data_IF_515290768013
#
_entry.id   IF_515290768013
#
_cell.length_a   1.000
_cell.length_b   1.000
_cell.length_c   1.000
_cell.angle_alpha   90.00
_cell.angle_beta   90.00
_cell.angle_gamma   90.00
#
_symmetry.space_group_name_H-M   'P 1'
#
loop_
_entity.id
_entity.type
_entity.pdbx_description
1 polymer ?
#
# COMPACT_ATOMS: atom_id res chain seq x y z
N UNK A 1 -55.71 -2.49 -18.66
CA UNK A 1 -55.77 -1.76 -19.47
C UNK A 1 -54.94 -0.28 -19.09
N UNK A 2 -54.44 -0.25 -18.03
CA UNK A 2 -53.70 1.25 -18.08
C UNK A 2 -52.49 1.11 -18.51
N UNK A 3 -51.46 -0.27 -18.22
CA UNK A 3 -50.29 -0.74 -19.64
C UNK A 3 -50.26 -0.44 -21.29
N UNK A 4 -51.01 -0.78 -21.26
CA UNK A 4 -51.52 -1.13 -22.89
C UNK A 4 -51.98 0.79 -23.00
N UNK A 5 -52.51 1.08 -22.19
CA UNK A 5 -52.68 2.39 -22.88
C UNK A 5 -51.30 3.90 -22.86
N UNK A 6 -50.49 3.38 -22.11
CA UNK A 6 -49.28 3.99 -21.72
C UNK A 6 -48.42 3.66 -22.75
N UNK A 7 -48.53 2.20 -23.07
CA UNK A 7 -47.39 2.23 -24.23
C UNK A 7 -48.06 2.89 -25.33
N UNK A 8 -49.14 2.34 -25.55
CA UNK A 8 -49.46 3.53 -27.27
C UNK A 8 -49.33 4.62 -26.93
N UNK A 9 -49.39 5.60 -26.07
CA UNK A 9 -49.28 7.29 -25.80
C UNK A 9 -48.17 7.32 -25.84
N UNK A 10 -47.19 6.79 -25.21
CA UNK A 10 -45.66 6.84 -25.18
C UNK A 10 -45.12 6.80 -26.36
N UNK A 11 -45.56 6.31 -27.85
CA UNK A 11 -45.55 6.40 -29.06
C UNK A 11 -45.49 7.43 -29.84
N UNK A 12 -46.51 8.03 -29.14
CA UNK A 12 -46.75 9.66 -29.69
C UNK A 12 -46.71 11.08 -28.99
N UNK A 13 -46.20 10.42 -27.87
CA UNK A 13 -45.96 11.63 -26.86
C UNK A 13 -44.60 12.33 -26.93
N UNK A 14 -44.51 13.64 -27.05
CA UNK A 14 -42.99 14.59 -26.90
C UNK A 14 -42.28 14.15 -25.59
N UNK A 15 -40.96 13.92 -26.17
CA UNK A 15 -40.28 13.86 -25.12
C UNK A 15 -40.14 14.41 -24.04
N UNK A 16 -40.71 15.30 -23.46
CA UNK A 16 -40.88 16.52 -22.19
C UNK A 16 -42.14 15.62 -21.61
N UNK A 17 -42.82 14.99 -22.63
CA UNK A 17 -44.15 14.45 -21.66
C UNK A 17 -43.87 12.85 -21.28
N UNK A 18 -42.93 12.57 -22.04
CA UNK A 18 -42.14 10.63 -21.98
C UNK A 18 -41.43 11.46 -20.61
N UNK A 19 -41.17 12.24 -20.17
CA UNK A 19 -39.67 12.60 -19.30
C UNK A 19 -40.82 12.82 -18.40
N UNK A 20 -41.23 13.84 -17.99
CA UNK A 20 -42.41 13.76 -17.16
C UNK A 20 -43.29 12.29 -16.46
N UNK A 21 -43.65 11.47 -17.75
CA UNK A 21 -44.26 10.25 -16.92
C UNK A 21 -43.07 9.12 -16.22
N UNK A 22 -42.16 9.26 -17.12
CA UNK A 22 -41.28 8.20 -16.31
C UNK A 22 -40.61 8.51 -15.01
N UNK A 23 -40.54 10.21 -14.69
CA UNK A 23 -40.17 10.41 -13.46
C UNK A 23 -41.75 10.50 -12.24
N UNK A 24 -42.89 10.17 -12.62
CA UNK A 24 -44.15 10.23 -12.33
C UNK A 24 -44.02 8.72 -12.00
N UNK A 25 -43.82 7.81 -12.99
CA UNK A 25 -44.02 6.15 -12.62
C UNK A 25 -42.74 5.77 -11.63
N UNK A 26 -41.54 6.52 -11.56
CA UNK A 26 -40.71 6.09 -10.95
C UNK A 26 -40.90 6.31 -9.27
N UNK A 27 -41.59 7.30 -9.43
CA UNK A 27 -41.98 7.76 -7.40
C UNK A 27 -42.85 7.22 -7.51
N UNK A 28 -43.92 6.99 -8.16
CA UNK A 28 -45.14 6.07 -7.41
C UNK A 28 -44.97 4.84 -7.01
N UNK A 29 -43.87 3.89 -8.22
CA UNK A 29 -43.24 3.27 -7.65
C UNK A 29 -42.13 3.15 -6.37
N UNK A 30 -41.59 3.87 -6.06
CA UNK A 30 -40.77 3.90 -4.98
C UNK A 30 -41.71 4.18 -3.76
N UNK A 31 -42.90 4.37 -3.94
CA UNK A 31 -44.16 4.74 -2.70
C UNK A 31 -45.11 3.91 -3.16
N UNK A 32 -44.70 2.66 -3.30
CA UNK A 32 -45.92 1.42 -4.45
C UNK A 32 -46.45 1.01 -2.53
N UNK A 33 -45.78 0.66 -1.49
CA UNK A 33 -46.62 0.36 -0.50
C UNK A 33 -47.30 1.40 -0.32
N UNK A 34 -47.91 2.31 -0.56
CA UNK A 34 -48.70 3.80 -0.13
C UNK A 34 -50.04 3.18 -1.28
N UNK A 35 -48.98 3.52 -2.37
CA UNK A 35 -49.95 3.80 -3.51
C UNK A 35 -50.98 2.51 -4.12
N UNK A 36 -50.97 1.23 -3.46
CA UNK A 36 -51.76 0.26 -3.74
C UNK A 36 -51.28 -0.28 -5.89
N UNK A 37 -49.87 0.06 -6.63
CA UNK A 37 -49.70 0.16 -7.72
C UNK A 37 -49.64 -1.38 -7.97
N UNK A 38 -49.62 -2.01 -8.86
CA UNK A 38 -48.82 -3.02 -8.98
C UNK A 38 -47.65 -3.05 -9.78
N UNK A 39 -46.93 -3.56 -9.39
CA UNK A 39 -45.66 -3.51 -9.16
C UNK A 39 -44.66 -4.36 -10.34
N UNK A 40 -45.21 -5.42 -10.44
CA UNK A 40 -45.05 -5.95 -11.79
C UNK A 40 -46.01 -5.09 -13.11
N UNK A 41 -46.33 -4.30 -13.09
CA UNK A 41 -47.13 -3.54 -14.46
C UNK A 41 -46.04 -2.74 -14.37
N UNK A 42 -45.65 -1.91 -13.13
CA UNK A 42 -44.43 -0.92 -13.48
C UNK A 42 -43.44 -0.69 -13.64
N UNK A 43 -43.22 -2.01 -12.96
CA UNK A 43 -41.82 -2.84 -13.72
C UNK A 43 -41.61 -3.03 -14.94
N UNK A 44 -42.55 -3.22 -15.83
CA UNK A 44 -42.61 -3.68 -17.09
C UNK A 44 -42.81 -2.32 -17.56
N UNK A 45 -43.74 -1.14 -17.37
CA UNK A 45 -43.15 -0.02 -17.99
C UNK A 45 -42.29 0.66 -17.62
N UNK A 46 -41.52 0.60 -16.45
CA UNK A 46 -40.08 1.44 -16.23
C UNK A 46 -39.41 0.60 -17.51
N UNK A 47 -39.03 -1.47 -17.53
CA UNK A 47 -38.27 -1.43 -18.44
C UNK A 47 -38.25 -1.07 -20.09
N UNK A 48 -39.26 -0.95 -20.40
CA UNK A 48 -39.79 -0.09 -21.89
C UNK A 48 -38.97 1.20 -21.93
N UNK A 49 -39.34 1.77 -20.67
CA UNK A 49 -38.73 2.97 -20.63
C UNK A 49 -37.09 3.21 -20.75
N UNK A 50 -36.51 2.00 -20.44
CA UNK A 50 -35.23 2.00 -20.87
C UNK A 50 -34.70 1.81 -21.87
N UNK A 51 -35.41 1.70 -22.90
CA UNK A 51 -35.51 1.91 -24.37
C UNK A 51 -35.72 2.71 -25.03
N UNK A 52 -36.45 3.64 -24.18
CA UNK A 52 -36.70 5.37 -24.93
C UNK A 52 -35.09 5.82 -25.71
N UNK A 53 -35.80 6.30 -27.06
CA UNK A 53 -34.79 7.01 -27.78
C UNK A 53 -33.73 8.05 -26.94
N UNK A 54 -34.61 8.90 -26.35
CA UNK A 54 -34.24 10.27 -25.27
C UNK A 54 -33.47 10.04 -24.03
N UNK A 55 -32.07 10.06 -23.93
CA UNK A 55 -31.67 10.24 -22.59
C UNK A 55 -31.96 11.01 -21.68
N UNK A 56 -33.02 12.42 -21.89
CA UNK A 56 -33.42 12.58 -20.94
C UNK A 56 -34.82 12.15 -20.16
N UNK A 57 -35.71 11.27 -20.68
CA UNK A 57 -36.52 10.52 -20.63
C UNK A 57 -35.77 8.87 -19.35
N UNK A 58 -35.08 8.28 -19.32
CA UNK A 58 -34.53 7.37 -18.70
C UNK A 58 -33.55 8.06 -17.79
N UNK A 59 -33.08 9.49 -17.48
CA UNK A 59 -32.26 10.15 -16.99
C UNK A 59 -33.27 10.80 -15.82
N UNK A 60 -34.77 11.18 -16.61
CA UNK A 60 -36.08 11.49 -15.19
C UNK A 60 -36.25 10.37 -14.46
N UNK A 61 -36.41 8.70 -15.21
CA UNK A 61 -36.62 7.60 -14.96
C UNK A 61 -35.80 7.13 -13.44
N UNK A 62 -34.35 7.65 -14.23
CA UNK A 62 -33.20 7.27 -12.54
C UNK A 62 -33.25 8.08 -11.75
N UNK A 63 -33.74 9.05 -11.92
CA UNK A 63 -33.67 10.81 -10.76
C UNK A 63 -34.49 10.46 -9.99
N UNK A 64 -35.48 9.52 -10.28
CA UNK A 64 -37.44 9.12 -9.46
C UNK A 64 -37.08 8.07 -8.34
N UNK A 65 -35.93 7.02 -9.07
CA UNK A 65 -35.51 6.00 -8.33
C UNK A 65 -34.14 5.74 -7.69
N UNK A 66 -33.81 6.96 -8.20
CA UNK A 66 -32.03 7.41 -7.53
C UNK A 66 -31.57 6.49 -6.17
N UNK A 67 -32.93 7.19 -5.28
CA UNK A 67 -32.56 7.13 -3.48
C UNK A 67 -33.39 5.58 -3.30
N UNK A 68 -34.08 5.85 -3.57
CA UNK A 68 -35.40 4.00 -3.59
C UNK A 68 -34.40 2.61 -3.39
N UNK A 69 -34.74 2.38 -2.00
CA UNK A 69 -33.95 1.00 -1.72
C UNK A 69 -34.94 -0.14 -2.14
N UNK A 70 -36.52 -0.14 -2.48
CA UNK A 70 -36.82 -1.56 -3.42
C UNK A 70 -37.03 -1.24 -4.50
N UNK A 71 -35.95 -0.41 -5.26
CA UNK A 71 -36.01 -0.02 -7.11
C UNK A 71 -35.42 -1.14 -7.48
N UNK A 72 -35.74 -1.48 -8.46
CA UNK A 72 -35.75 -2.82 -9.22
C UNK A 72 -34.70 -2.76 -9.45
N UNK A 73 -33.55 -3.88 -8.83
CA UNK A 73 -32.28 -3.65 -9.28
C UNK A 73 -31.63 -3.83 -10.64
N UNK A 74 -32.62 -4.21 -11.88
CA UNK A 74 -32.54 -4.65 -12.97
C UNK A 74 -32.58 -3.43 -13.57
N UNK A 75 -33.72 -2.74 -13.82
CA UNK A 75 -33.43 -1.06 -14.02
C UNK A 75 -32.55 -0.19 -13.76
N UNK A 76 -32.10 -0.72 -12.28
CA UNK A 76 -30.79 0.47 -12.21
C UNK A 76 -29.43 -0.43 -12.24
N UNK A 77 -29.37 -1.43 -12.56
CA UNK A 77 -28.21 -2.02 -13.35
C UNK A 77 -28.17 -1.42 -14.62
N UNK A 78 -29.71 -1.51 -15.71
CA UNK A 78 -29.18 -1.14 -17.22
C UNK A 78 -28.94 0.43 -17.18
N UNK A 79 -29.65 1.31 -16.22
CA UNK A 79 -29.41 2.85 -16.00
C UNK A 79 -27.77 3.15 -15.78
N UNK A 80 -27.06 2.25 -15.23
CA UNK A 80 -25.62 2.46 -14.55
C UNK A 80 -24.43 1.97 -15.72
N UNK A 81 -25.33 1.37 -16.71
CA UNK A 81 -24.18 0.95 -17.80
C UNK A 81 -24.82 1.93 -19.21
N UNK A 82 -25.71 3.19 -18.91
CA UNK A 82 -26.03 3.87 -19.66
C UNK A 82 -24.72 4.94 -20.11
N UNK A 83 -25.21 6.09 -20.80
CA UNK A 83 -23.95 7.29 -21.40
C UNK A 83 -23.80 8.13 -19.72
N UNK A 84 -22.97 8.77 -19.62
CA UNK A 84 -22.74 9.22 -18.50
C UNK A 84 -23.24 10.14 -16.98
N UNK A 85 -24.06 10.78 -17.84
CA UNK A 85 -25.22 11.91 -16.43
C UNK A 85 -26.24 10.83 -16.15
N UNK A 86 -26.37 9.50 -16.94
CA UNK A 86 -27.41 8.78 -16.43
C UNK A 86 -26.89 7.43 -15.42
N UNK A 87 -25.94 6.90 -15.94
CA UNK A 87 -24.73 6.28 -15.00
C UNK A 87 -24.76 6.82 -13.85
N UNK A 88 -24.12 8.40 -13.72
CA UNK A 88 -24.08 9.01 -12.69
C UNK A 88 -24.89 9.12 -11.28
N UNK A 89 -25.91 9.25 -12.16
CA UNK A 89 -27.16 9.11 -10.94
C UNK A 89 -27.11 7.55 -10.40
N UNK A 90 -27.39 6.70 -11.70
CA UNK A 90 -27.79 5.75 -10.72
C UNK A 90 -26.35 4.82 -10.14
N UNK A 91 -25.20 4.95 -10.79
CA UNK A 91 -23.78 4.40 -9.61
C UNK A 91 -23.94 5.33 -8.22
N UNK A 92 -24.03 6.82 -8.16
CA UNK A 92 -23.43 7.23 -6.87
C UNK A 92 -24.55 7.54 -5.78
N UNK A 93 -25.74 7.63 -6.34
CA UNK A 93 -26.86 7.24 -5.35
C UNK A 93 -27.47 6.05 -4.84
N UNK A 94 -27.89 4.97 -6.06
CA UNK A 94 -28.67 3.67 -6.31
C UNK A 94 -28.05 2.58 -4.65
N UNK A 95 -28.70 2.80 -3.95
CA UNK A 95 -28.80 1.66 -2.27
C UNK A 95 -28.87 0.13 -3.34
N UNK A 96 -29.37 0.10 -4.26
CA UNK A 96 -29.78 -1.44 -4.53
C UNK A 96 -28.73 -2.11 -5.62
N UNK A 97 -27.57 -1.77 -5.88
CA UNK A 97 -26.69 -2.24 -6.23
C UNK A 97 -25.52 -2.76 -5.76
N UNK A 98 -25.54 -3.76 -5.70
CA UNK A 98 -24.55 -5.11 -5.06
C UNK A 98 -23.06 -4.55 -5.27
N UNK A 99 -21.96 -4.94 -4.49
CA UNK A 99 -20.70 -5.22 -4.14
C UNK A 99 -20.20 -6.35 -5.75
N UNK A 100 -21.60 -7.06 -5.90
CA UNK A 100 -20.99 -7.95 -7.61
C UNK A 100 -21.41 -6.93 -9.15
N UNK A 101 -22.43 -6.19 -8.26
CA UNK A 101 -22.50 -5.26 -9.43
C UNK A 101 -21.94 -4.30 -9.80
N UNK A 102 -21.13 -3.61 -8.85
CA UNK A 102 -20.22 -2.16 -8.99
C UNK A 102 -18.86 -2.97 -9.05
N UNK A 103 -18.28 -4.07 -8.92
CA UNK A 103 -17.56 -4.84 -9.32
C UNK A 103 -17.61 -4.85 -10.90
N UNK A 104 -18.62 -5.55 -11.39
CA UNK A 104 -18.56 -5.70 -12.69
C UNK A 104 -19.26 -4.34 -13.70
N UNK A 105 -19.53 -3.31 -13.32
CA UNK A 105 -19.66 -1.96 -13.81
C UNK A 105 -18.29 -1.59 -13.68
N UNK A 106 -17.63 -1.70 -12.45
CA UNK A 106 -15.78 -0.81 -12.76
C UNK A 106 -14.79 -1.90 -13.55
N UNK A 107 -15.26 -3.08 -14.11
CA UNK A 107 -14.28 -4.03 -15.01
C UNK A 107 -14.64 -3.25 -16.08
N UNK A 108 -15.87 -3.40 -16.58
CA UNK A 108 -16.57 -2.97 -17.91
C UNK A 108 -16.45 -1.66 -17.99
N UNK A 109 -17.06 -0.64 -17.50
CA UNK A 109 -16.86 0.75 -17.60
C UNK A 109 -15.68 1.66 -17.97
N UNK A 110 -15.99 2.76 -17.86
CA UNK A 110 -14.51 3.69 -18.13
C UNK A 110 -14.01 4.37 -16.94
N UNK A 111 -12.66 4.95 -17.14
CA UNK A 111 -12.52 5.55 -16.12
C UNK A 111 -13.19 6.69 -15.20
N UNK A 112 -14.19 7.21 -16.12
CA UNK A 112 -15.08 8.08 -15.10
C UNK A 112 -16.06 7.24 -14.33
N UNK A 113 -16.41 6.28 -15.34
CA UNK A 113 -17.31 5.03 -14.27
C UNK A 113 -16.50 4.19 -12.92
N UNK A 114 -15.07 4.35 -13.06
CA UNK A 114 -14.79 3.77 -11.68
C UNK A 114 -14.66 4.75 -10.61
N UNK A 115 -13.97 5.79 -11.11
CA UNK A 115 -14.02 7.73 -10.60
C UNK A 115 -15.55 7.82 -9.62
N UNK A 116 -16.64 7.30 -10.44
CA UNK A 116 -18.03 7.33 -9.83
C UNK A 116 -18.27 5.93 -8.86
N UNK A 117 -17.47 5.15 -8.87
CA UNK A 117 -18.00 3.97 -7.95
C UNK A 117 -17.00 4.32 -6.55
N UNK A 118 -15.90 4.62 -7.02
CA UNK A 118 -14.44 5.21 -5.86
C UNK A 118 -15.16 6.42 -5.03
N UNK A 119 -16.29 6.78 -5.48
CA UNK A 119 -16.53 8.48 -4.65
C UNK A 119 -17.78 8.26 -4.23
N UNK A 120 -18.23 7.04 -3.84
CA UNK A 120 -19.57 6.77 -3.47
C UNK A 120 -19.32 6.87 -2.14
N UNK A 121 -20.35 7.52 -1.16
CA UNK A 121 -20.52 7.71 -0.01
C UNK A 121 -20.02 6.56 0.93
N UNK A 122 -20.22 5.13 0.53
CA UNK A 122 -19.76 3.94 0.88
C UNK A 122 -19.21 3.02 -0.12
N UNK A 123 -17.89 2.36 -0.33
CA UNK A 123 -17.17 1.59 -1.00
C UNK A 123 -16.91 0.43 -0.13
N UNK A 124 -17.23 -0.85 -0.36
CA UNK A 124 -17.15 -2.00 0.63
C UNK A 124 -15.42 -2.54 0.32
N UNK A 125 -14.99 -3.15 0.97
CA UNK A 125 -13.54 -4.24 0.70
C UNK A 125 -13.63 -4.57 -0.59
N UNK A 126 -14.66 -5.55 -1.08
CA UNK A 126 -14.50 -5.81 -2.05
C UNK A 126 -14.27 -5.20 -3.55
N UNK A 127 -15.40 -4.14 -3.48
CA UNK A 127 -15.16 -2.78 -4.41
C UNK A 127 -14.41 -1.95 -4.81
N UNK A 128 -13.54 -1.63 -3.39
CA UNK A 128 -12.09 -0.97 -3.44
C UNK A 128 -10.91 -1.89 -3.85
N UNK A 129 -11.31 -3.10 -3.51
CA UNK A 129 -10.43 -3.94 -3.70
C UNK A 129 -10.05 -4.21 -5.27
N UNK A 130 -11.41 -4.47 -6.27
CA UNK A 130 -11.56 -4.09 -7.76
C UNK A 130 -10.73 -3.02 -7.92
N UNK A 131 -11.11 -1.81 -7.47
CA UNK A 131 -10.77 -0.21 -7.93
C UNK A 131 -9.04 -0.12 -7.92
N UNK A 132 -8.59 -1.45 -6.79
CA UNK A 132 -7.24 -0.98 -6.60
C UNK A 132 -6.69 -2.23 -7.40
N UNK A 133 -7.28 -3.01 -7.88
CA UNK A 133 -6.26 -3.65 -9.11
C UNK A 133 -6.84 -3.20 -10.42
N UNK A 134 -7.68 -2.64 -10.87
CA UNK A 134 -7.70 -2.13 -12.12
C UNK A 134 -7.68 -0.48 -12.58
N UNK A 135 -7.93 0.59 -11.50
CA UNK A 135 -8.07 1.87 -11.45
C UNK A 135 -6.71 2.00 -12.01
N UNK A 136 -6.56 3.21 -12.34
CA UNK A 136 -5.87 3.90 -13.07
C UNK A 136 -5.15 5.31 -11.46
N UNK A 137 -4.25 6.43 -12.46
CA UNK A 137 -4.12 7.08 -10.74
C UNK A 137 -5.10 7.94 -9.79
N UNK A 138 -6.11 8.28 -10.94
CA UNK A 138 -7.36 9.46 -10.72
C UNK A 138 -8.23 8.50 -9.83
N UNK A 139 -8.64 7.53 -10.43
CA UNK A 139 -9.72 6.86 -9.45
C UNK A 139 -9.01 6.10 -8.37
N UNK A 140 -7.73 5.68 -8.28
CA UNK A 140 -7.55 5.63 -7.18
C UNK A 140 -7.39 6.95 -6.08
N UNK A 141 -6.60 7.52 -6.56
CA UNK A 141 -6.29 9.02 -5.59
C UNK A 141 -8.03 9.24 -5.43
N UNK A 142 -9.10 9.19 -6.08
CA UNK A 142 -10.52 9.47 -5.16
C UNK A 142 -10.59 8.35 -4.31
N UNK A 143 -10.66 7.00 -4.38
CA UNK A 143 -10.81 6.09 -3.35
C UNK A 143 -9.81 6.49 -2.08
N UNK A 144 -8.68 6.66 -2.13
CA UNK A 144 -7.34 6.79 -0.61
C UNK A 144 -7.97 8.15 -0.43
N UNK A 145 -8.72 9.14 -1.09
CA UNK A 145 -9.62 10.46 -0.27
C UNK A 145 -11.04 10.36 0.11
N UNK A 146 -11.45 8.98 -0.09
CA UNK A 146 -12.74 8.60 0.52
C UNK A 146 -12.67 8.18 1.77
N UNK A 147 -13.55 8.90 3.00
CA UNK A 147 -13.22 8.12 3.83
C UNK A 147 -14.40 6.98 4.13
N UNK A 148 -15.53 6.72 3.46
CA UNK A 148 -16.29 5.72 3.29
C UNK A 148 -15.78 4.70 2.37
N UNK A 149 -14.33 4.44 2.39
CA UNK A 149 -13.87 3.65 1.54
C UNK A 149 -13.53 2.29 2.50
N UNK A 150 -13.30 1.10 2.37
CA UNK A 150 -13.30 -0.47 2.92
C UNK A 150 -11.94 -0.60 2.65
N UNK A 151 -10.78 0.18 2.62
CA UNK A 151 -9.49 -0.08 2.14
C UNK A 151 -8.57 -1.25 3.29
N UNK A 152 -8.46 -2.41 2.65
CA UNK A 152 -7.63 -3.58 3.18
C UNK A 152 -6.70 -3.41 3.00
N UNK A 153 -5.77 -4.21 4.07
CA UNK A 153 -4.18 -4.52 4.24
C UNK A 153 -3.71 -4.53 2.55
N UNK A 154 -4.06 -5.50 2.11
CA UNK A 154 -3.86 -6.28 0.49
C UNK A 154 -4.39 -4.99 -0.61
N UNK A 155 -5.41 -4.67 -0.07
CA UNK A 155 -5.97 -3.47 -1.32
C UNK A 155 -5.14 -2.45 -1.38
N UNK A 156 -3.89 -1.78 0.06
CA UNK A 156 -3.09 -1.00 -0.15
C UNK A 156 -1.73 -1.42 -0.43
N UNK A 157 -1.61 -2.56 -0.27
CA UNK A 157 -0.35 -3.37 -0.77
C UNK A 157 -0.53 -3.16 -2.36
N UNK A 158 -2.03 -3.40 -2.97
CA UNK A 158 -1.36 -3.27 -4.58
C UNK A 158 -1.83 -2.35 -5.38
N UNK A 159 -2.02 -1.46 -4.17
CA UNK A 159 -1.89 0.21 -4.68
C UNK A 159 -1.04 0.52 -4.63
N UNK A 160 0.29 0.61 -3.47
CA UNK A 160 1.48 0.70 -3.40
C UNK A 160 2.34 0.04 -4.90
N UNK A 161 1.95 -0.98 -4.72
CA UNK A 161 2.74 -1.69 -6.30
C UNK A 161 2.29 -1.72 -7.28
N UNK A 162 1.62 -1.18 -7.60
CA UNK A 162 1.00 -0.36 -9.13
C UNK A 162 1.33 1.00 -9.28
N UNK A 163 0.84 2.06 -8.23
CA UNK A 163 0.90 3.14 -8.21
C UNK A 163 1.85 3.96 -7.37
N UNK A 164 2.90 3.64 -6.94
CA UNK A 164 3.83 4.01 -5.60
C UNK A 164 4.86 4.87 -6.38
N UNK A 165 4.92 4.72 -7.71
CA UNK A 165 6.13 5.54 -8.41
C UNK A 165 4.96 6.88 -8.57
N UNK A 166 3.91 7.13 -8.69
CA UNK A 166 2.84 8.13 -8.71
C UNK A 166 2.97 9.48 -7.36
N UNK A 167 3.61 10.05 -7.21
CA UNK A 167 4.11 11.20 -6.04
C UNK A 167 3.03 11.51 -5.28
N UNK A 168 1.41 11.41 -5.97
CA UNK A 168 -0.01 11.96 -5.00
C UNK A 168 -0.41 10.53 -4.29
N UNK A 169 -0.33 9.70 -5.41
CA UNK A 169 -0.57 7.91 -4.79
C UNK A 169 -0.30 8.06 -3.74
N UNK A 170 1.50 8.41 -3.71
CA UNK A 170 2.44 7.73 -2.50
C UNK A 170 2.20 8.52 -1.14
N UNK A 171 2.21 9.74 -1.66
CA UNK A 171 1.45 10.78 -0.45
C UNK A 171 0.53 9.78 0.46
N UNK A 172 -0.43 9.96 -0.38
CA UNK A 172 -1.97 9.33 0.03
C UNK A 172 -1.46 8.26 1.18
N UNK A 173 -0.92 7.52 0.23
CA UNK A 173 -0.20 5.79 1.39
C UNK A 173 0.09 5.95 2.19
N UNK A 174 1.02 7.17 2.66
CA UNK A 174 2.48 7.67 3.60
C UNK A 174 1.64 7.96 4.61
N UNK A 175 0.37 9.12 4.48
CA UNK A 175 -0.26 9.54 5.38
C UNK A 175 -1.40 8.72 6.38
N UNK A 176 -1.41 7.12 5.62
CA UNK A 176 -2.38 6.51 6.07
C UNK A 176 -1.69 5.76 7.20
N UNK A 177 -2.31 5.70 8.65
CA UNK A 177 -1.67 4.78 9.58
C UNK A 177 -1.68 3.37 9.74
N UNK A 178 -2.73 3.25 9.00
CA UNK A 178 -3.01 1.55 8.78
C UNK A 178 -2.25 0.93 7.33
N UNK A 179 -1.22 2.03 6.84
CA UNK A 179 -0.01 1.25 6.22
C UNK A 179 0.37 0.39 6.31
N UNK A 180 0.84 -1.03 5.96
CA UNK A 180 1.32 -2.25 6.21
C UNK A 180 2.80 -1.44 6.20
N UNK A 181 3.53 -1.68 7.20
CA UNK A 181 4.71 -2.07 6.97
C UNK A 181 5.69 -2.34 5.79
N UNK A 182 5.19 -3.21 5.25
CA UNK A 182 5.93 -3.97 3.86
C UNK A 182 5.60 -2.77 2.88
N UNK A 183 4.11 -2.60 3.35
CA UNK A 183 4.06 -1.63 1.84
C UNK A 183 4.73 -0.28 2.17
N UNK A 184 5.23 0.31 3.15
CA UNK A 184 5.87 1.64 3.54
C UNK A 184 7.42 0.99 2.87
N UNK A 185 7.67 -0.10 3.04
CA UNK A 185 9.10 -0.29 2.65
C UNK A 185 8.63 -0.52 1.20
N UNK A 186 8.34 -0.89 0.54
CA UNK A 186 8.63 -0.63 -1.07
C UNK A 186 8.19 0.12 -1.64
N UNK A 187 7.30 1.62 -0.89
CA UNK A 187 7.19 2.57 -1.29
C UNK A 187 8.89 3.50 -1.16
N UNK A 188 9.34 3.04 0.02
CA UNK A 188 10.34 3.67 0.36
C UNK A 188 11.78 3.28 -0.73
N UNK A 189 11.40 2.13 -1.46
CA UNK A 189 12.45 1.47 -2.16
C UNK A 189 11.94 2.07 -3.70
N UNK A 190 11.00 2.38 -4.31
CA UNK A 190 10.77 3.17 -5.42
C UNK A 190 11.10 4.79 -5.26
N UNK A 191 11.02 5.19 -4.16
CA UNK A 191 11.68 6.65 -3.95
C UNK A 191 13.55 6.74 -4.32
N UNK A 192 13.80 5.74 -3.65
CA UNK A 192 15.14 5.47 -4.29
C UNK A 192 15.34 5.39 -5.29
N UNK A 193 15.22 4.53 -6.21
CA UNK A 193 15.28 4.18 -6.84
C UNK A 193 15.12 5.36 -8.01
N UNK A 194 13.56 5.71 -8.10
CA UNK A 194 13.21 7.02 -8.60
C UNK A 194 14.21 8.54 -8.58
N UNK A 195 14.32 9.14 -7.18
CA UNK A 195 15.75 9.94 -7.00
C UNK A 195 17.19 9.09 -7.56
N UNK A 196 17.29 7.45 -7.80
CA UNK A 196 18.71 7.14 -8.59
C UNK A 196 18.98 7.23 -10.05
N UNK A 197 17.56 7.79 -10.50
CA UNK A 197 17.31 7.58 -12.18
C UNK A 197 17.26 9.19 -12.38
N UNK A 198 17.02 10.30 -11.54
CA UNK A 198 16.72 11.46 -11.90
C UNK A 198 17.61 11.86 -12.35
N UNK A 199 17.76 12.84 -13.77
CA UNK A 199 18.70 13.44 -14.53
C UNK A 199 19.69 14.28 -13.97
N UNK A 200 18.93 14.97 -13.19
CA UNK A 200 19.81 16.31 -12.06
C UNK A 200 20.09 15.86 -11.23
N UNK A 201 19.67 14.84 -10.55
CA UNK A 201 20.20 14.21 -9.27
C UNK A 201 21.73 13.52 -9.78
N UNK A 202 21.80 12.87 -11.15
CA UNK A 202 22.81 12.30 -11.55
C UNK A 202 23.66 12.92 -12.16
N UNK A 203 23.25 14.25 -12.73
CA UNK A 203 24.15 15.16 -13.39
C UNK A 203 24.89 15.48 -12.60
N UNK A 204 24.46 16.10 -11.05
CA UNK A 204 25.25 17.02 -10.07
C UNK A 204 26.16 15.97 -9.18
N UNK A 205 25.65 14.84 -9.23
CA UNK A 205 26.60 14.05 -7.59
C UNK A 205 27.05 12.63 -8.73
N UNK A 206 27.00 12.53 -9.90
CA UNK A 206 27.72 11.14 -10.53
C UNK A 206 26.96 9.88 -10.13
N UNK A 207 26.88 9.25 -11.43
CA UNK A 207 25.60 8.06 -11.20
C UNK A 207 25.99 7.05 -10.18
N UNK A 208 27.20 6.43 -10.35
CA UNK A 208 28.01 5.69 -9.48
C UNK A 208 27.49 6.30 -7.68
N UNK A 209 27.63 7.16 -7.29
CA UNK A 209 27.73 7.72 -6.15
C UNK A 209 25.91 8.31 -5.53
N UNK A 210 25.04 8.79 -6.37
CA UNK A 210 23.76 8.66 -6.64
C UNK A 210 23.15 7.00 -5.98
N UNK A 211 23.79 6.10 -7.30
CA UNK A 211 23.20 5.05 -6.53
C UNK A 211 23.65 4.08 -5.37
N UNK A 212 24.64 4.62 -4.70
CA UNK A 212 25.38 4.21 -3.68
C UNK A 212 24.22 4.86 -2.98
N UNK A 213 23.96 6.06 -2.41
CA UNK A 213 23.57 7.10 -1.63
C UNK A 213 22.18 6.60 -1.69
N UNK A 214 21.67 6.22 -2.71
CA UNK A 214 20.04 5.78 -2.08
C UNK A 214 19.82 4.08 -2.03
N UNK A 215 21.06 3.36 -1.89
CA UNK A 215 20.96 1.87 -1.37
C UNK A 215 20.93 2.31 0.05
N UNK A 216 22.16 2.90 0.16
CA UNK A 216 22.54 3.10 1.55
C UNK A 216 21.31 3.91 2.46
N UNK A 217 20.61 5.06 1.98
CA UNK A 217 19.38 5.91 2.66
C UNK A 217 18.52 4.70 2.22
N UNK A 218 17.98 3.72 1.69
CA UNK A 218 16.82 2.68 1.14
C UNK A 218 17.58 1.47 2.59
N UNK A 219 18.62 1.14 2.38
CA UNK A 219 18.65 0.11 3.86
C UNK A 219 18.60 0.73 5.20
N UNK A 220 18.75 1.99 5.35
CA UNK A 220 18.77 2.82 6.72
C UNK A 220 17.45 3.19 7.23
N UNK A 221 16.04 3.48 6.08
CA UNK A 221 15.15 3.38 5.90
C UNK A 221 13.91 2.08 6.51
N UNK A 222 14.68 0.75 5.42
CA UNK A 222 14.34 -0.27 5.90
C UNK A 222 14.85 -0.72 7.50
N UNK A 223 15.78 -0.30 8.30
CA UNK A 223 15.86 -0.74 9.75
C UNK A 223 15.47 0.26 9.89
N UNK A 224 14.88 1.26 10.35
CA UNK A 224 14.16 2.65 10.72
C UNK A 224 12.85 2.42 10.86
N UNK A 225 12.08 1.67 9.26
CA UNK A 225 10.96 1.09 9.37
C UNK A 225 10.37 -0.04 10.05
N UNK A 226 10.95 -0.89 10.18
CA UNK A 226 11.44 -2.46 10.57
C UNK A 226 11.29 -2.04 12.56
N UNK A 227 12.25 -0.87 12.69
CA UNK A 227 12.07 -0.75 14.27
C UNK A 227 10.91 -0.05 14.81
N UNK A 228 10.27 0.98 13.97
CA UNK A 228 9.07 1.55 14.25
C UNK A 228 7.47 0.49 14.12
N UNK A 229 8.22 -0.94 13.62
CA UNK A 229 6.81 -1.46 13.22
C UNK A 229 6.44 -2.63 14.71
N UNK A 230 5.08 -2.88 14.42
CA UNK A 230 4.97 -4.03 15.62
C UNK A 230 5.82 -5.33 15.61
N UNK A 231 6.20 -5.97 16.05
CA UNK A 231 7.06 -6.99 15.99
C UNK A 231 6.85 -8.00 15.78
N UNK A 232 5.11 -8.38 15.44
CA UNK A 232 4.15 -8.94 15.34
C UNK A 232 4.35 -9.17 13.45
N UNK A 233 4.92 -8.15 12.87
CA UNK A 233 5.18 -7.90 11.60
C UNK A 233 6.65 -8.33 11.15
N UNK A 234 7.13 -7.82 11.85
CA UNK A 234 8.70 -8.05 11.45
C UNK A 234 9.16 -8.80 10.92
N UNK A 235 8.57 -10.29 11.19
CA UNK A 235 8.78 -11.82 10.02
C UNK A 235 8.29 -11.10 8.58
N UNK A 236 7.13 -10.44 8.83
CA UNK A 236 7.02 -10.57 7.24
C UNK A 236 7.64 -9.53 6.50
N UNK A 237 8.05 -8.09 6.90
CA UNK A 237 8.97 -7.24 6.56
C UNK A 237 10.26 -7.76 6.34
N UNK A 238 10.88 -8.81 6.88
CA UNK A 238 12.01 -9.79 6.78
C UNK A 238 11.83 -10.52 5.37
N UNK A 239 10.45 -11.15 4.91
CA UNK A 239 10.30 -12.18 4.13
C UNK A 239 10.20 -11.45 2.61
N UNK A 240 9.33 -10.12 3.07
CA UNK A 240 9.21 -9.51 2.05
C UNK A 240 10.44 -8.38 1.77
N UNK A 241 11.86 -8.30 2.26
CA UNK A 241 12.82 -7.46 1.67
C UNK A 241 13.99 -8.92 1.30
N UNK A 242 13.67 -10.03 2.08
CA UNK A 242 14.36 -11.18 1.10
C UNK A 242 13.64 -11.41 -0.39
N UNK A 243 12.40 -11.03 -0.66
CA UNK A 243 11.74 -11.72 -1.63
C UNK A 243 12.30 -10.46 -2.86
N UNK A 244 12.26 -9.04 -2.61
CA UNK A 244 13.15 -8.38 -3.03
C UNK A 244 14.40 -8.47 -3.62
N UNK A 245 14.89 -9.03 -2.48
CA UNK A 245 16.38 -9.00 -3.07
C UNK A 245 17.21 -8.33 -1.92
N UNK A 246 16.53 -7.90 -0.70
CA UNK A 246 17.13 -6.13 -0.49
C UNK A 246 17.91 -7.07 0.99
N UNK A 247 17.35 -8.36 1.59
CA UNK A 247 17.83 -8.66 2.64
C UNK A 247 19.47 -9.42 2.51
N UNK A 248 20.21 -7.77 2.30
CA UNK A 248 21.82 -7.89 1.51
C UNK A 248 22.59 -8.12 3.29
N UNK A 249 24.06 -9.04 2.93
CA UNK A 249 25.13 -8.73 3.62
C UNK A 249 25.46 -7.34 4.51
N UNK A 250 25.32 -6.43 3.55
CA UNK A 250 25.12 -5.20 3.58
C UNK A 250 24.25 -4.39 5.00
N UNK A 251 22.96 -4.65 4.64
CA UNK A 251 21.57 -4.57 5.51
C UNK A 251 22.11 -5.21 6.43
N UNK A 252 22.05 -6.53 6.81
CA UNK A 252 22.33 -7.11 8.24
C UNK A 252 23.33 -6.67 8.75
N UNK A 253 24.43 -6.13 8.24
CA UNK A 253 25.47 -6.36 8.83
C UNK A 253 25.75 -4.81 9.70
N UNK A 254 24.62 -3.94 8.84
CA UNK A 254 23.76 -2.28 9.54
C UNK A 254 23.07 -2.44 10.70
N UNK A 255 22.43 -3.96 10.90
CA UNK A 255 21.34 -3.86 11.63
C UNK A 255 21.77 -4.40 13.07
N UNK A 256 22.76 -4.91 13.01
CA UNK A 256 23.93 -5.21 13.76
C UNK A 256 24.55 -4.21 14.35
N UNK A 257 25.07 -3.41 13.70
CA UNK A 257 25.83 -2.31 14.40
C UNK A 257 25.17 -1.38 14.64
N UNK A 258 24.40 -1.03 13.99
CA UNK A 258 23.37 -0.26 14.47
C UNK A 258 22.24 -0.99 16.01
N UNK A 259 22.44 -1.88 16.29
CA UNK A 259 21.47 -2.74 17.86
C UNK A 259 20.30 -2.98 17.21
N UNK A 260 19.80 -3.56 16.05
CA UNK A 260 18.36 -3.77 15.59
C UNK A 260 18.49 -5.12 16.07
N UNK A 261 18.68 -5.98 17.03
CA UNK A 261 19.47 -7.34 17.00
C UNK A 261 17.91 -8.30 16.58
N UNK A 262 16.74 -7.50 17.05
CA UNK A 262 15.26 -8.07 16.77
C UNK A 262 15.13 -8.86 15.24
N UNK A 263 15.62 -7.49 14.01
CA UNK A 263 15.57 -7.61 12.62
C UNK A 263 16.68 -8.36 12.39
N UNK A 264 17.83 -8.57 12.82
CA UNK A 264 18.86 -9.63 12.40
C UNK A 264 18.82 -10.95 13.07
N UNK A 265 17.63 -11.25 14.45
CA UNK A 265 17.28 -12.19 14.74
C UNK A 265 16.35 -13.06 13.36
N UNK A 266 14.85 -11.88 13.09
CA UNK A 266 14.32 -12.37 12.23
C UNK A 266 14.74 -12.78 10.96
N UNK A 267 15.89 -11.95 10.31
CA UNK A 267 16.41 -11.93 9.42
C UNK A 267 17.38 -13.88 9.31
N UNK A 268 18.32 -13.91 10.50
CA UNK A 268 18.20 -15.53 10.32
C UNK A 268 17.43 -16.54 10.50
N UNK A 269 16.54 -16.12 11.24
CA UNK A 269 15.09 -16.68 10.91
C UNK A 269 15.21 -17.34 9.98
N UNK A 270 14.43 -16.47 9.36
CA UNK A 270 14.12 -16.73 7.51
C UNK A 270 14.85 -17.14 7.07
N UNK A 271 16.01 -16.82 7.12
CA UNK A 271 17.34 -17.42 5.81
C UNK A 271 17.47 -18.81 6.13
N UNK A 272 17.83 -19.27 7.41
CA UNK A 272 17.94 -20.70 8.04
C UNK A 272 17.23 -21.35 8.12
N UNK A 273 15.94 -21.48 8.64
CA UNK A 273 14.44 -21.77 8.69
C UNK A 273 14.56 -22.54 10.38
N UNK A 274 16.29 -21.96 11.32
CA UNK A 274 16.05 -22.88 12.43
C UNK A 274 15.08 -22.18 13.10
N UNK A 275 14.63 -22.84 14.27
CA UNK A 275 13.81 -22.44 15.41
C UNK A 275 14.19 -21.20 16.09
N UNK A 276 12.93 -19.54 16.17
CA UNK A 276 13.52 -18.71 16.66
C UNK A 276 14.39 -18.51 17.97
N UNK A 277 13.86 -19.81 19.01
CA UNK A 277 14.56 -19.90 20.36
C UNK A 277 15.85 -20.16 20.00
N UNK A 278 16.11 -21.30 19.18
CA UNK A 278 17.77 -21.17 19.23
C UNK A 278 18.66 -20.30 18.48
N UNK A 279 17.98 -19.66 17.04
CA UNK A 279 18.70 -18.51 16.61
C UNK A 279 19.11 -17.79 17.96
N UNK A 280 17.88 -16.91 18.84
CA UNK A 280 17.98 -16.19 20.08
C UNK A 280 18.95 -16.87 20.95
N UNK A 281 18.77 -17.80 21.50
CA UNK A 281 19.97 -18.67 22.25
C UNK A 281 21.39 -18.48 21.71
N UNK A 282 21.48 -18.88 20.52
CA UNK A 282 22.72 -18.82 19.86
C UNK A 282 23.54 -17.29 19.68
N UNK A 283 22.47 -16.38 19.25
CA UNK A 283 22.86 -14.75 19.16
C UNK A 283 23.08 -14.47 20.53
N UNK A 284 22.51 -14.61 21.89
CA UNK A 284 22.62 -14.09 22.69
C UNK A 284 23.89 -14.73 23.61
N UNK A 285 24.26 -16.19 23.75
CA UNK A 285 24.68 -17.12 24.59
C UNK A 285 25.84 -18.11 23.96
N UNK A 286 26.07 -18.06 22.41
CA UNK A 286 26.66 -19.06 21.69
C UNK A 286 28.42 -18.60 21.52
N UNK A 287 29.22 -19.10 21.93
CA UNK A 287 30.51 -19.89 20.86
C UNK A 287 30.59 -18.69 19.57
N UNK A 288 31.77 -18.47 19.75
CA UNK A 288 32.35 -17.86 18.12
C UNK A 288 31.97 -18.49 17.10
N UNK A 289 32.57 -19.92 17.18
CA UNK A 289 32.23 -21.26 15.99
C UNK A 289 30.41 -21.23 16.07
N UNK A 290 29.84 -21.37 17.28
CA UNK A 290 27.93 -21.53 17.13
C UNK A 290 27.47 -20.34 16.07
N UNK A 291 28.04 -19.12 16.62
CA UNK A 291 27.31 -17.61 15.80
C UNK A 291 27.87 -18.53 14.31
N UNK A 292 29.44 -18.28 14.07
CA UNK A 292 29.76 -18.59 12.65
C UNK A 292 28.83 -19.76 12.07
N UNK A 293 28.60 -21.14 12.07
CA UNK A 293 28.00 -21.94 11.57
C UNK A 293 26.53 -21.85 11.67
N UNK A 294 25.78 -20.78 12.58
CA UNK A 294 24.71 -20.22 11.91
C UNK A 294 24.17 -19.13 10.82
N UNK A 295 25.85 -18.24 10.67
CA UNK A 295 25.92 -17.58 10.02
C UNK A 295 26.23 -18.02 8.25
N UNK A 296 26.99 -19.34 8.47
CA UNK A 296 27.01 -20.14 7.70
C UNK A 296 25.84 -20.68 6.52
N UNK A 297 25.19 -20.80 7.84
CA UNK A 297 23.97 -22.03 6.89
C UNK A 297 22.47 -20.48 6.72
N UNK A 298 22.94 -19.88 6.82
CA UNK A 298 21.94 -18.53 6.22
C UNK A 298 22.76 -18.00 5.03
N UNK A 299 23.35 -18.86 4.52
CA UNK A 299 24.12 -18.29 2.95
C UNK A 299 25.19 -17.73 2.91
N UNK A 300 26.01 -17.34 3.92
CA UNK A 300 26.69 -16.74 4.01
C UNK A 300 28.02 -17.16 4.09
N UNK A 301 29.52 -16.94 3.09
CA UNK A 301 30.32 -17.37 2.84
C UNK A 301 31.23 -17.23 4.49
N UNK A 302 32.46 -17.82 4.40
CA UNK A 302 33.32 -18.12 5.25
C UNK A 302 34.09 -17.18 6.15
N UNK A 303 33.97 -16.24 4.96
CA UNK A 303 34.74 -15.09 5.60
C UNK A 303 34.07 -13.77 6.14
N UNK A 304 32.52 -14.15 5.43
CA UNK A 304 31.13 -13.08 6.15
C UNK A 304 31.44 -13.48 7.42
N UNK A 305 31.29 -14.70 8.04
CA UNK A 305 30.62 -15.59 9.36
C UNK A 305 31.33 -15.15 9.95
N UNK A 306 32.79 -14.86 9.64
CA UNK A 306 33.88 -14.29 10.56
C UNK A 306 33.36 -12.85 11.25
N UNK A 307 33.32 -11.96 9.95
CA UNK A 307 33.08 -10.61 10.72
C UNK A 307 31.64 -10.25 11.33
N UNK A 308 30.43 -11.53 10.60
CA UNK A 308 29.22 -11.14 11.23
C UNK A 308 29.49 -11.78 12.68
N UNK A 309 29.98 -12.78 13.16
CA UNK A 309 30.23 -13.41 14.30
C UNK A 309 31.00 -12.58 15.02
N UNK A 310 32.46 -12.03 14.79
CA UNK A 310 32.72 -10.46 15.71
C UNK A 310 31.83 -9.36 16.13
N UNK A 311 31.28 -9.17 14.74
CA UNK A 311 29.92 -7.86 15.14
C UNK A 311 29.23 -8.56 16.17
N UNK A 312 28.88 -9.46 16.35
CA UNK A 312 27.74 -10.43 17.05
C UNK A 312 28.15 -10.11 18.46
N UNK A 313 29.39 -10.60 18.76
CA UNK A 313 30.65 -10.35 20.14
C UNK A 313 30.27 -9.15 20.36
N UNK A 314 30.47 -8.06 19.65
CA UNK A 314 30.90 -6.73 20.19
C UNK A 314 29.09 -5.93 20.54
N UNK A 315 28.41 -6.59 20.28
CA UNK A 315 26.94 -5.83 20.48
C UNK A 315 26.58 -6.78 21.59
N UNK A 316 26.65 -7.69 22.01
CA UNK A 316 26.38 -8.30 23.38
C UNK A 316 27.75 -7.90 24.25
N UNK A 317 29.21 -7.14 23.82
CA UNK A 317 29.40 -6.67 25.25
C UNK A 317 29.18 -5.48 25.22
N UNK A 318 28.50 -4.67 24.31
CA UNK A 318 27.94 -3.15 24.47
C UNK A 318 26.80 -3.66 25.14
N UNK A 319 25.83 -4.20 25.08
CA UNK A 319 24.87 -5.10 25.94
C UNK A 319 25.01 -4.86 27.38
N UNK A 320 26.20 -5.82 27.74
CA UNK A 320 26.26 -5.94 28.97
C UNK A 320 27.05 -4.26 29.94
N UNK A 321 27.67 -3.94 29.27
CA UNK A 321 28.51 -2.72 29.58
C UNK A 321 27.23 -1.48 29.74
N UNK A 322 26.35 -1.48 29.11
CA UNK A 322 25.47 0.09 29.48
C UNK A 322 25.61 0.72 28.61
N UNK A 323 24.83 1.99 29.17
CA UNK A 323 25.45 3.21 28.54
C UNK A 323 26.46 3.97 28.58
N UNK A 324 27.67 3.16 29.32
CA UNK A 324 29.13 3.48 29.20
C UNK A 324 29.91 3.49 27.79
N UNK A 325 29.34 2.32 27.10
CA UNK A 325 29.78 2.13 25.88
C UNK A 325 30.24 3.47 25.07
N UNK A 326 31.66 3.88 24.82
CA UNK A 326 31.48 5.66 24.27
C UNK A 326 32.09 5.54 22.93
N UNK A 327 31.84 3.83 22.22
CA UNK A 327 32.49 4.04 20.96
C UNK A 327 31.72 2.76 20.25
N UNK A 328 30.67 3.00 19.36
CA UNK A 328 29.65 2.38 18.37
C UNK A 328 30.74 1.11 17.89
N UNK A 329 29.59 0.15 17.57
CA UNK A 329 30.03 -1.54 17.41
C UNK A 329 30.79 -1.22 15.95
N UNK A 330 30.30 -0.15 15.16
CA UNK A 330 31.17 -0.45 13.43
C UNK A 330 32.34 0.32 13.94
N UNK A 331 32.20 0.86 14.66
CA UNK A 331 34.31 1.98 14.71
C UNK A 331 35.26 0.78 15.41
N UNK A 332 34.60 -0.03 16.27
CA UNK A 332 35.37 -1.10 17.22
C UNK A 332 35.74 -2.10 15.81
N UNK A 333 34.54 -2.81 15.24
CA UNK A 333 34.76 -3.60 14.37
C UNK A 333 35.69 -3.46 13.28
N UNK A 334 35.68 -2.02 12.55
CA UNK A 334 36.15 -1.47 11.77
C UNK A 334 37.97 -1.19 12.09
N UNK A 335 38.30 -0.95 13.56
CA UNK A 335 38.96 -1.25 13.54
C UNK A 335 39.93 -2.68 14.07
N UNK A 336 39.15 -3.47 14.62
CA UNK A 336 39.83 -4.84 14.76
C UNK A 336 40.27 -5.49 13.06
N UNK A 337 39.20 -4.79 12.01
CA UNK A 337 39.46 -5.43 11.15
C UNK A 337 40.66 -4.86 10.68
N UNK A 338 40.94 -3.86 10.50
CA UNK A 338 42.71 -3.09 10.04
C UNK A 338 43.75 -3.35 10.84
N UNK A 339 43.12 -3.95 11.72
CA UNK A 339 44.75 -4.71 12.80
C UNK A 339 44.65 -6.24 11.89
N UNK A 340 43.36 -6.72 11.93
CA UNK A 340 43.84 -8.05 10.77
C UNK A 340 44.06 -7.91 9.56
N UNK A 341 45.26 -8.06 9.55
CA UNK A 341 46.38 -7.61 8.21
C UNK A 341 45.84 -8.90 6.78
N UNK A 342 45.14 -9.92 6.75
CA UNK A 342 45.60 -11.26 6.46
C UNK A 342 44.20 -12.28 5.79
N UNK A 343 42.36 -11.70 5.87
CA UNK A 343 41.99 -12.39 5.39
C UNK A 343 40.27 -11.64 5.64
N UNK A 344 39.82 -10.25 5.79
CA UNK A 344 38.57 -10.02 5.36
C UNK A 344 39.11 -9.68 4.01
N UNK A 345 37.97 -9.49 2.95
CA UNK A 345 38.08 -8.82 1.97
C UNK A 345 37.81 -7.18 1.75
N UNK A 346 38.67 -6.53 1.19
CA UNK A 346 38.67 -4.89 0.99
C UNK A 346 37.45 -4.54 1.41
N UNK A 347 36.47 -4.88 0.29
CA UNK A 347 35.31 -4.35 0.30
C UNK A 347 34.65 -4.82 1.07
N UNK A 348 34.44 -5.87 2.20
CA UNK A 348 34.08 -5.65 3.53
C UNK A 348 34.24 -4.63 4.25
N UNK A 349 35.94 -4.79 4.48
CA UNK A 349 36.42 -3.38 6.04
C UNK A 349 36.33 -2.27 4.96
N UNK A 350 36.05 -1.93 4.04
CA UNK A 350 34.94 -0.45 3.38
C UNK A 350 33.81 -0.26 3.73
N UNK A 351 33.08 -1.30 3.32
CA UNK A 351 31.64 -0.99 3.59
C UNK A 351 31.56 -1.07 5.75
N UNK A 352 32.38 -2.06 6.19
CA UNK A 352 32.38 -1.77 7.83
C UNK A 352 32.56 -0.51 8.67
N UNK A 353 33.71 0.54 7.92
CA UNK A 353 34.21 2.27 7.60
C UNK A 353 33.29 3.26 7.58
N UNK A 354 32.68 2.43 6.77
CA UNK A 354 31.44 3.21 6.03
C UNK A 354 29.97 3.09 6.51
N UNK A 355 29.75 2.48 7.61
CA UNK A 355 28.74 2.03 8.36
C UNK A 355 29.44 3.11 9.58
N UNK A 356 30.46 2.92 9.90
CA UNK A 356 30.76 3.66 11.28
C UNK A 356 31.03 5.33 11.07
N UNK A 357 31.29 5.43 9.79
CA UNK A 357 31.13 7.26 9.53
C UNK A 357 29.80 7.25 9.06
N UNK A 358 28.72 6.77 8.87
CA UNK A 358 27.18 7.21 8.47
C UNK A 358 26.70 6.93 10.61
N UNK A 359 27.11 6.05 11.09
CA UNK A 359 26.44 5.79 12.40
C UNK A 359 27.07 7.37 13.32
N UNK A 360 28.32 7.55 13.41
CA UNK A 360 28.53 8.85 13.78
C UNK A 360 28.22 10.18 12.64
N UNK A 361 28.20 9.99 11.79
CA UNK A 361 26.99 11.61 11.39
C UNK A 361 25.77 11.50 11.70
N UNK A 362 24.94 10.63 12.24
CA UNK A 362 23.79 10.57 12.81
C UNK A 362 23.87 10.53 14.33
N UNK A 363 24.63 9.96 14.94
CA UNK A 363 24.79 10.48 16.47
C UNK A 363 24.86 12.13 16.59
N UNK A 364 25.86 12.60 15.42
CA UNK A 364 26.42 14.08 15.37
C UNK A 364 24.78 14.82 15.23
N UNK A 365 24.08 14.46 14.45
CA UNK A 365 22.88 14.72 13.75
C UNK A 365 21.48 15.01 14.83
N UNK A 366 21.81 13.63 15.80
CA UNK A 366 21.01 13.73 17.21
C UNK A 366 21.39 14.22 18.02
N UNK A 367 22.78 14.64 18.36
CA UNK A 367 23.33 15.67 19.88
C UNK A 367 23.01 16.71 19.15
N UNK A 368 23.12 17.21 17.84
CA UNK A 368 22.49 18.59 17.39
C UNK A 368 21.22 19.16 17.49
N UNK A 369 20.32 18.02 17.41
CA UNK A 369 18.80 18.23 17.37
C UNK A 369 18.50 18.49 19.49
N UNK A 370 19.30 17.25 19.74
CA UNK A 370 18.97 17.65 21.46
C UNK A 370 19.08 18.76 21.73
N UNK A 371 20.75 19.34 21.64
CA UNK A 371 20.92 20.40 22.51
C UNK A 371 20.12 21.47 21.73
N UNK A 372 19.88 21.90 20.34
CA UNK A 372 18.81 22.63 19.55
C UNK A 372 17.49 23.01 20.28
N UNK A 373 17.01 21.39 20.98
CA UNK A 373 15.75 21.58 21.56
C UNK A 373 15.81 21.79 23.21
N UNK A 374 17.04 21.76 24.17
CA UNK A 374 17.48 21.94 25.32
C UNK A 374 17.30 24.10 25.39
N UNK A 375 18.03 24.12 23.99
CA UNK A 375 17.88 25.72 23.73
C UNK A 375 17.03 26.39 23.56
N UNK A 376 15.98 25.67 23.54
CA UNK A 376 14.62 26.32 22.70
C UNK A 376 13.52 26.46 24.05
#
# INVERSE_FOLDING_TARGET
>A
MIIQAFLRWVETARTGDRARAANALGRAYAKAEINGIDQQAAEMAMTFLLDDPSPKVRLALVEALADCSTAPRAIIRALAEDQPEIAYVAISRSPVLTDEDLVDIAARGSVETRALIASRSTVSCAVAAAIAEIGGEEEVLILLENPGAGLSQRSLRRIAGRLGHVAAVRDRLLARGDLPSDARQSLAEEVGAALATCGLVRATIGEQRVQRIAREACDAAALALSAAAPQKELPRIVTHLREAGRLTPALLLSALCNGKAEFFSAAIVDLTGVPERRVRAILSGGRVHSVRALIESAGLGRELSEVFAEAVLLCRSEAKAGSEASVPVAARLSDHLRRRSSGASHAIAELVERLAFAEQRQMARDYALLVSREAA
#
